data_IF_340565111215
#
_entry.id   IF_340565111215
#
_cell.length_a   1.000
_cell.length_b   1.000
_cell.length_c   1.000
_cell.angle_alpha   90.00
_cell.angle_beta   90.00
_cell.angle_gamma   90.00
#
_symmetry.space_group_name_H-M   'P 1'
#
loop_
_entity.id
_entity.type
_entity.pdbx_description
1 polymer ?
#
# COMPACT_ATOMS: atom_id res chain seq x y z
N UNK A 1 -0.95 -10.86 -17.68
CA UNK A 1 -0.34 -9.95 -16.69
C UNK A 1 -0.38 -10.32 -15.20
N UNK A 2 0.70 -10.60 -14.51
CA UNK A 2 0.49 -10.92 -13.18
C UNK A 2 0.35 -10.03 -12.44
N UNK A 3 -0.50 -9.98 -11.02
CA UNK A 3 -1.05 -9.33 -9.97
C UNK A 3 -0.36 -8.98 -9.25
N UNK A 4 0.03 -7.68 -8.24
CA UNK A 4 0.39 -7.54 -7.30
C UNK A 4 -0.28 -7.10 -6.56
N UNK A 5 0.13 -7.25 -5.10
CA UNK A 5 -0.52 -6.46 -3.86
C UNK A 5 0.60 -5.75 -3.16
N UNK A 6 0.39 -4.42 -3.36
CA UNK A 6 1.01 -3.57 -2.43
C UNK A 6 0.29 -3.36 -0.69
N UNK A 7 1.03 -3.44 0.14
CA UNK A 7 0.87 -3.14 1.73
C UNK A 7 1.47 -2.03 1.81
N UNK A 8 0.99 -1.30 1.90
CA UNK A 8 1.65 0.27 2.56
C UNK A 8 1.84 -0.13 4.04
N UNK A 9 3.04 0.28 4.70
CA UNK A 9 3.58 0.13 6.35
C UNK A 9 3.73 1.39 6.82
N UNK A 10 3.57 1.85 7.84
CA UNK A 10 3.77 3.43 8.24
C UNK A 10 3.52 4.18 7.73
N UNK A 11 4.18 5.19 7.58
CA UNK A 11 4.36 7.05 6.82
C UNK A 11 3.60 7.75 7.92
N UNK A 12 4.28 9.26 8.04
CA UNK A 12 3.37 10.00 8.88
C UNK A 12 2.08 10.20 8.33
N UNK A 13 1.23 10.96 9.13
CA UNK A 13 0.20 11.64 8.70
C UNK A 13 0.20 13.28 8.16
N UNK A 14 -0.27 14.00 7.25
CA UNK A 14 0.04 15.39 7.18
C UNK A 14 -0.99 16.06 8.22
N UNK A 15 -0.46 17.46 8.92
CA UNK A 15 -1.57 18.06 9.63
C UNK A 15 -1.92 19.27 8.81
N UNK A 16 -2.98 19.79 9.38
CA UNK A 16 -3.76 20.98 8.42
C UNK A 16 -4.35 20.45 6.79
N UNK A 17 -5.18 21.11 6.69
CA UNK A 17 -6.16 20.81 5.31
C UNK A 17 -5.23 20.84 3.98
N UNK A 18 -4.47 21.83 4.38
CA UNK A 18 -3.27 22.12 2.92
C UNK A 18 -2.36 20.97 2.54
N UNK A 19 -1.89 20.26 3.62
CA UNK A 19 -0.92 19.17 3.70
C UNK A 19 -2.02 17.96 3.05
N UNK A 20 -2.99 17.82 3.63
CA UNK A 20 -3.49 16.70 3.44
C UNK A 20 -3.82 16.49 1.78
N UNK A 21 -4.26 18.19 1.55
CA UNK A 21 -4.49 18.23 0.08
C UNK A 21 -4.24 17.54 -0.81
N UNK A 22 -2.27 18.32 -0.30
CA UNK A 22 -1.16 18.05 -1.39
C UNK A 22 -1.07 16.49 -1.68
N UNK A 23 -1.41 15.62 -0.24
CA UNK A 23 -0.65 14.51 -0.25
C UNK A 23 -1.83 13.23 -0.78
N UNK A 24 -3.34 13.99 -0.35
CA UNK A 24 -4.15 13.58 -1.44
C UNK A 24 -4.35 13.90 -3.36
N UNK A 25 -3.68 14.73 -3.28
CA UNK A 25 -3.12 14.90 -5.07
C UNK A 25 -2.28 14.52 -5.29
N UNK A 26 -1.24 13.77 -4.38
CA UNK A 26 -0.23 13.07 -5.08
C UNK A 26 -0.30 11.93 -5.28
N UNK A 27 -1.21 11.23 -4.11
CA UNK A 27 -1.15 9.75 -4.82
C UNK A 27 -2.58 9.90 -6.18
N UNK A 28 -3.56 11.08 -6.00
CA UNK A 28 -4.39 10.94 -7.31
C UNK A 28 -3.35 10.87 -8.35
N UNK A 29 -2.11 11.73 -8.45
CA UNK A 29 -1.46 11.68 -9.75
C UNK A 29 -0.49 10.14 -9.67
N UNK A 30 -0.08 9.33 -8.58
CA UNK A 30 0.55 8.22 -8.70
C UNK A 30 -0.37 7.00 -9.41
N UNK A 31 -1.87 7.31 -8.62
CA UNK A 31 -2.74 6.15 -9.34
C UNK A 31 -3.06 6.49 -10.52
N UNK A 32 -3.22 7.58 -11.20
CA UNK A 32 -3.48 8.28 -12.68
C UNK A 32 -2.52 7.66 -13.51
N UNK A 33 -0.86 7.66 -12.78
CA UNK A 33 -0.02 7.25 -14.00
C UNK A 33 0.29 5.50 -14.12
N UNK A 34 -0.27 4.84 -13.29
CA UNK A 34 -0.54 3.47 -13.49
C UNK A 34 -1.68 3.35 -14.27
N UNK A 35 -2.58 4.59 -14.70
CA UNK A 35 -4.05 3.77 -15.58
C UNK A 35 -4.33 2.46 -15.23
N UNK A 36 -4.51 2.38 -16.37
CA UNK A 36 -5.14 0.56 -16.88
C UNK A 36 -4.38 -0.48 -15.64
N UNK A 37 -3.03 -0.22 -15.23
CA UNK A 37 -1.88 -1.10 -14.16
C UNK A 37 -3.08 -1.39 -12.72
N UNK A 38 -3.80 0.18 -12.34
CA UNK A 38 -4.50 0.09 -11.15
C UNK A 38 -5.70 -1.13 -11.64
N UNK A 39 -5.22 -2.07 -11.03
CA UNK A 39 -6.97 -2.77 -10.55
C UNK A 39 -7.72 -2.13 -9.68
N UNK A 40 -7.29 -2.35 -8.49
CA UNK A 40 -8.27 -1.53 -6.56
C UNK A 40 -7.16 -0.48 -6.13
N UNK A 41 -7.49 0.39 -6.27
CA UNK A 41 -6.62 1.39 -5.22
C UNK A 41 -6.77 0.96 -4.44
N UNK A 42 -7.61 0.52 -3.62
CA UNK A 42 -7.72 0.00 -2.30
C UNK A 42 -8.13 0.78 -1.12
N UNK A 43 -7.41 1.12 -0.12
CA UNK A 43 -7.94 2.04 1.38
C UNK A 43 -7.17 1.48 2.21
N UNK A 44 -6.82 2.91 2.99
CA UNK A 44 -6.31 2.96 3.88
C UNK A 44 -6.75 2.31 5.04
N UNK A 45 -6.16 1.27 6.17
CA UNK A 45 -6.68 0.87 7.09
C UNK A 45 -6.39 0.82 8.50
N UNK A 46 -7.25 0.72 9.17
CA UNK A 46 -7.16 0.93 10.78
C UNK A 46 -5.90 0.10 11.63
N UNK A 47 -6.71 0.74 13.10
CA UNK A 47 -5.73 -0.61 13.67
C UNK A 47 -5.71 -2.27 13.67
N UNK A 48 -4.58 -2.83 13.22
CA UNK A 48 -4.64 -4.36 12.92
C UNK A 48 -4.81 -5.19 14.04
N UNK A 49 -5.47 -6.63 14.10
CA UNK A 49 -5.81 -7.28 14.97
C UNK A 49 -5.00 -8.60 14.36
N UNK A 50 -4.24 -9.44 15.07
CA UNK A 50 -3.97 -10.88 14.52
C UNK A 50 -4.45 -12.01 15.18
N UNK A 51 -4.65 -12.65 14.84
CA UNK A 51 -5.10 -13.97 14.97
C UNK A 51 -4.04 -14.99 14.62
N UNK A 52 -3.38 -15.69 15.66
CA UNK A 52 -2.11 -16.60 15.73
C UNK A 52 -2.74 -18.00 15.24
N UNK A 53 -1.79 -18.41 15.03
CA UNK A 53 -1.83 -19.88 14.20
C UNK A 53 -2.64 -20.89 15.85
N UNK A 54 -2.75 -20.75 16.48
CA UNK A 54 -3.46 -21.65 18.12
C UNK A 54 -4.87 -21.21 18.09
N UNK A 55 -5.26 -19.69 17.20
CA UNK A 55 -6.85 -19.00 17.60
C UNK A 55 -6.60 -17.88 18.54
N UNK A 56 -5.32 -17.77 19.38
CA UNK A 56 -5.43 -16.31 20.15
C UNK A 56 -5.56 -15.24 19.22
N UNK A 57 -6.29 -14.34 20.17
CA UNK A 57 -5.95 -12.97 19.54
C UNK A 57 -5.45 -11.90 19.51
N UNK A 58 -3.87 -11.11 19.11
CA UNK A 58 -3.80 -10.00 19.60
C UNK A 58 -4.24 -8.59 19.31
N UNK A 59 -4.49 -7.79 20.01
CA UNK A 59 -5.08 -6.48 19.11
C UNK A 59 -3.51 -5.53 18.95
N UNK A 60 -2.56 -6.16 17.87
CA UNK A 60 -1.85 -5.65 17.00
C UNK A 60 -1.28 -6.74 15.83
N UNK A 61 -0.57 -5.71 15.00
CA UNK A 61 -0.08 -6.16 13.77
C UNK A 61 0.63 -6.50 13.87
N UNK A 62 1.81 -6.45 14.92
CA UNK A 62 3.26 -6.68 15.16
C UNK A 62 3.87 -5.20 14.85
N UNK A 63 5.48 -5.86 15.04
CA UNK A 63 6.34 -4.47 14.78
C UNK A 63 5.78 -3.84 13.29
N UNK A 64 5.73 -3.98 12.55
CA UNK A 64 5.26 -3.23 10.92
C UNK A 64 3.82 -3.49 10.37
N UNK A 65 2.84 -3.29 11.52
CA UNK A 65 1.28 -3.47 10.44
C UNK A 65 1.02 -2.40 9.51
N UNK A 66 0.47 -3.02 8.30
CA UNK A 66 -0.23 -2.82 7.29
C UNK A 66 -0.66 -1.52 7.99
N UNK A 67 -1.12 -0.26 6.97
CA UNK A 67 -0.79 0.88 7.01
C UNK A 67 -2.52 1.16 5.79
N UNK A 68 -2.11 0.32 4.77
CA UNK A 68 -3.39 0.41 3.74
C UNK A 68 -2.98 -0.86 2.33
N UNK A 69 -3.97 -0.76 1.42
CA UNK A 69 -3.58 -1.98 0.57
C UNK A 69 -3.49 -1.47 -0.89
N UNK A 70 -3.07 -1.61 -2.05
CA UNK A 70 -3.62 -1.59 -3.22
C UNK A 70 -3.09 -3.12 -4.76
N UNK A 71 -4.33 -3.33 -5.74
CA UNK A 71 -3.82 -4.16 -6.45
C UNK A 71 -3.73 -3.72 -7.60
N UNK A 72 -2.18 -4.00 -7.99
CA UNK A 72 -1.73 -4.01 -9.53
C UNK A 72 -1.32 -4.84 -10.78
N UNK A 73 -1.01 -4.72 -11.78
CA UNK A 73 -1.12 -5.64 -13.10
C UNK A 73 0.34 -5.08 -13.13
N UNK A 74 0.93 -6.40 -13.71
CA UNK A 74 2.84 -5.90 -13.87
C UNK A 74 3.46 -7.08 -14.24
N UNK A 75 3.99 -6.80 -15.59
CA UNK A 75 4.14 -7.83 -16.52
C UNK A 75 5.21 -8.59 -15.41
N UNK A 76 6.11 -8.34 -14.56
CA UNK A 76 7.14 -8.73 -13.84
C UNK A 76 7.25 -8.16 -12.39
N UNK A 77 8.34 -8.67 -11.57
CA UNK A 77 7.83 -8.28 -10.24
C UNK A 77 8.98 -6.74 -10.53
N UNK A 78 9.77 -6.58 -11.09
CA UNK A 78 10.71 -5.62 -11.21
C UNK A 78 9.92 -4.30 -11.80
N UNK A 79 9.23 -4.81 -13.04
CA UNK A 79 7.89 -3.28 -13.26
C UNK A 79 7.11 -3.26 -12.20
N UNK A 80 6.33 -4.04 -11.39
CA UNK A 80 6.02 -3.83 -10.23
C UNK A 80 6.74 -2.69 -8.83
N UNK A 81 7.68 -3.22 -8.84
CA UNK A 81 9.09 -2.36 -7.90
C UNK A 81 9.04 -1.27 -8.12
N UNK A 82 8.75 -0.86 -9.67
CA UNK A 82 9.02 0.07 -10.46
C UNK A 82 8.12 1.14 -10.28
N UNK A 83 7.26 0.81 -10.01
CA UNK A 83 5.55 1.15 -10.03
C UNK A 83 5.95 1.69 -8.86
N UNK A 84 6.52 0.68 -7.51
CA UNK A 84 5.86 1.27 -6.29
C UNK A 84 7.01 2.41 -5.80
N UNK A 85 8.19 2.70 -6.11
CA UNK A 85 9.14 3.44 -6.07
C UNK A 85 8.16 4.92 -6.62
N UNK A 86 7.05 5.36 -7.23
CA UNK A 86 6.85 6.63 -7.22
C UNK A 86 6.11 6.54 -5.80
N UNK A 87 5.36 5.85 -5.41
CA UNK A 87 4.29 5.91 -4.05
C UNK A 87 5.01 6.81 -3.18
N UNK A 88 3.64 8.35 -2.85
CA UNK A 88 4.02 9.05 -1.96
C UNK A 88 4.29 8.95 -0.29
N UNK A 89 3.73 7.95 -0.34
CA UNK A 89 4.43 7.59 0.79
C UNK A 89 5.72 7.04 1.63
N UNK A 90 6.40 7.05 0.75
CA UNK A 90 7.91 6.96 0.84
C UNK A 90 8.15 7.96 1.14
N UNK A 91 7.91 9.49 0.89
CA UNK A 91 8.32 10.57 1.10
C UNK A 91 7.49 10.86 2.69
N UNK A 92 7.06 10.27 2.93
CA UNK A 92 6.53 10.47 4.11
C UNK A 92 7.15 9.50 5.10
N UNK A 93 7.77 8.57 5.24
CA UNK A 93 8.79 7.41 5.84
C UNK A 93 8.04 6.58 6.11
N UNK A 94 7.05 5.75 5.38
CA UNK A 94 6.50 4.52 5.01
C UNK A 94 7.40 3.76 3.74
N UNK A 95 6.48 2.51 3.91
CA UNK A 95 7.18 1.58 3.38
C UNK A 95 6.21 1.39 2.37
N UNK A 96 6.33 0.31 0.99
CA UNK A 96 5.66 -0.53 0.00
C UNK A 96 6.46 -1.70 -0.24
N UNK A 97 5.45 -2.60 0.60
CA UNK A 97 5.43 -4.08 0.47
C UNK A 97 4.79 -4.86 -0.64
N UNK A 98 5.93 -5.64 -1.84
CA UNK A 98 5.57 -6.26 -2.96
C UNK A 98 5.19 -7.18 -2.95
N UNK A 99 4.18 -8.20 -2.91
CA UNK A 99 3.71 -9.28 -3.03
C UNK A 99 3.22 -9.92 -4.35
N UNK A 100 3.42 -10.99 -5.33
CA UNK A 100 2.69 -11.69 -6.33
C UNK A 100 1.61 -12.25 -5.45
N UNK A 101 0.14 -11.66 -6.13
CA UNK A 101 -0.85 -12.56 -5.79
C UNK A 101 -0.72 -13.80 -6.81
N UNK A 102 -0.57 -14.82 -6.48
CA UNK A 102 -0.59 -16.11 -7.08
C UNK A 102 -1.87 -16.52 -7.10
N UNK A 103 -2.19 -17.57 -8.28
CA UNK A 103 -3.53 -17.94 -8.76
C UNK A 103 -3.37 -19.03 -7.87
N UNK A 104 -4.55 -19.89 -7.74
CA UNK A 104 -4.49 -21.08 -6.52
C UNK A 104 -5.38 -22.39 -7.39
#
# INVERSE_FOLDING_TARGET
MAKYLFVYHGGSHPEGKEAQQKVMAAWGQWFGSMGKALIDGGNPVGKSSTVRSNGTVVKDGGANPASGYSLIEAASLDEALAKAKGCPLLAAGGSVEVAQAMDM
#
